data_IF_487686753584
#
_entry.id   IF_487686753584
#
_cell.length_a   1.000
_cell.length_b   1.000
_cell.length_c   1.000
_cell.angle_alpha   90.00
_cell.angle_beta   90.00
_cell.angle_gamma   90.00
#
_symmetry.space_group_name_H-M   'P 1'
#
loop_
_entity.id
_entity.type
_entity.pdbx_description
1 polymer ?
#
# COMPACT_ATOMS: atom_id res chain seq x y z
N UNK A 1 -22.89 37.52 -24.38
CA UNK A 1 -21.51 36.62 -23.73
C UNK A 1 -21.77 35.83 -22.02
N UNK A 2 -22.40 36.58 -21.06
CA UNK A 2 -22.22 36.55 -19.66
C UNK A 2 -22.44 34.63 -19.11
N UNK A 3 -24.17 34.71 -19.77
CA UNK A 3 -24.41 33.17 -19.87
C UNK A 3 -23.56 32.20 -20.19
N UNK A 4 -22.51 32.19 -21.52
CA UNK A 4 -21.63 31.13 -21.53
C UNK A 4 -20.44 31.30 -20.94
N UNK A 5 -19.95 31.84 -20.26
CA UNK A 5 -19.08 31.49 -19.29
C UNK A 5 -19.28 31.09 -18.65
N UNK A 6 -20.61 31.37 -17.54
CA UNK A 6 -21.38 30.87 -16.29
C UNK A 6 -21.16 29.20 -16.44
N UNK A 7 -21.63 28.79 -17.71
CA UNK A 7 -22.15 27.43 -18.20
C UNK A 7 -20.39 27.11 -18.58
N UNK A 8 -19.53 27.40 -18.56
CA UNK A 8 -18.38 27.02 -18.75
C UNK A 8 -17.43 26.59 -17.47
N UNK A 9 -18.20 27.60 -16.97
CA UNK A 9 -17.17 27.56 -14.72
C UNK A 9 -18.03 26.14 -14.35
N UNK A 10 -19.08 26.42 -14.42
CA UNK A 10 -19.89 24.86 -13.72
C UNK A 10 -19.44 23.54 -15.00
N UNK A 11 -18.94 23.69 -15.92
CA UNK A 11 -18.36 22.38 -16.47
C UNK A 11 -17.24 22.06 -16.39
N UNK A 12 -16.60 23.28 -16.05
CA UNK A 12 -15.15 23.14 -15.90
C UNK A 12 -15.31 22.26 -13.99
N UNK A 13 -15.64 23.25 -13.32
CA UNK A 13 -15.92 23.03 -11.63
C UNK A 13 -15.98 20.87 -11.54
N UNK A 14 -17.16 21.25 -12.07
CA UNK A 14 -17.74 19.67 -12.09
C UNK A 14 -17.06 18.98 -12.68
N UNK A 15 -16.35 19.45 -13.95
CA UNK A 15 -14.94 18.11 -14.67
C UNK A 15 -14.03 17.70 -13.50
N UNK A 16 -13.48 19.32 -12.63
CA UNK A 16 -12.44 19.03 -11.82
C UNK A 16 -12.86 17.99 -10.37
N UNK A 17 -14.23 18.22 -9.77
CA UNK A 17 -14.17 17.75 -8.74
C UNK A 17 -14.83 15.91 -8.64
N UNK A 18 -15.11 15.65 -10.38
CA UNK A 18 -15.43 14.28 -10.49
C UNK A 18 -13.69 13.63 -10.94
N UNK A 19 -13.12 14.65 -11.32
CA UNK A 19 -11.47 14.18 -11.46
C UNK A 19 -10.99 13.72 -9.75
N UNK A 20 -11.34 14.76 -8.96
CA UNK A 20 -11.01 14.71 -7.72
C UNK A 20 -11.43 13.62 -6.78
N UNK A 21 -12.61 13.30 -7.03
CA UNK A 21 -13.34 12.26 -6.53
C UNK A 21 -13.09 11.00 -7.00
N UNK A 22 -12.50 11.15 -8.43
CA UNK A 22 -12.40 9.74 -8.82
C UNK A 22 -10.52 9.02 -8.32
N UNK A 23 -9.78 10.50 -8.60
CA UNK A 23 -8.02 10.14 -8.05
C UNK A 23 -8.38 9.58 -6.44
N UNK A 24 -9.00 10.45 -5.66
CA UNK A 24 -9.08 10.19 -4.21
C UNK A 24 -10.18 8.59 -3.83
N UNK A 25 -10.73 8.54 -4.68
CA UNK A 25 -11.13 7.10 -4.30
C UNK A 25 -10.64 6.09 -4.90
N UNK A 26 -9.61 6.19 -6.33
CA UNK A 26 -8.58 5.29 -6.75
C UNK A 26 -7.62 5.12 -5.57
N UNK A 27 -6.86 5.93 -4.78
CA UNK A 27 -6.01 6.08 -4.08
C UNK A 27 -6.78 5.12 -2.77
N UNK A 28 -7.73 4.92 -2.13
CA UNK A 28 -8.88 4.38 -1.59
C UNK A 28 -8.83 2.71 -1.82
N UNK A 29 -8.97 3.10 -2.88
CA UNK A 29 -9.72 1.44 -3.39
C UNK A 29 -8.14 0.48 -3.85
N UNK A 30 -7.19 1.13 -3.57
CA UNK A 30 -5.79 0.72 -3.45
C UNK A 30 -5.32 -0.23 -1.97
N UNK A 31 -5.58 0.19 -0.79
CA UNK A 31 -5.45 0.26 0.23
C UNK A 31 -5.80 -1.19 0.85
N UNK A 32 -7.39 -1.77 -0.23
CA UNK A 32 -7.68 -2.37 0.39
C UNK A 32 -8.12 -3.21 -0.51
N UNK A 33 -8.52 -4.98 -0.08
CA UNK A 33 -9.00 -5.71 -1.49
C UNK A 33 -10.30 -6.12 -1.52
N UNK A 34 -10.80 -5.40 0.08
CA UNK A 34 -12.16 -5.90 -0.07
C UNK A 34 -13.28 -5.06 -1.21
N UNK A 35 -13.90 -5.39 -2.07
CA UNK A 35 -14.48 -4.62 -2.88
C UNK A 35 -15.98 -3.82 -1.80
N UNK A 36 -16.44 -4.79 -1.06
CA UNK A 36 -17.80 -3.51 -0.21
C UNK A 36 -17.04 -2.80 0.37
N UNK A 37 -15.69 -2.57 1.30
CA UNK A 37 -14.56 -1.91 1.63
C UNK A 37 -14.34 -0.37 0.07
N UNK A 38 -13.97 -0.68 -0.42
CA UNK A 38 -13.89 0.32 -1.88
C UNK A 38 -15.13 0.99 -1.84
N UNK A 39 -16.25 0.02 -2.13
CA UNK A 39 -17.79 0.48 -2.24
C UNK A 39 -18.10 1.62 -1.08
N UNK A 40 -17.82 1.48 -0.07
CA UNK A 40 -17.52 2.38 1.35
C UNK A 40 -17.10 3.46 1.29
N UNK A 41 -15.70 3.11 0.84
CA UNK A 41 -15.04 4.47 0.24
C UNK A 41 -15.11 5.32 -0.50
N UNK A 42 -15.88 4.68 -1.36
CA UNK A 42 -16.34 5.39 -2.53
C UNK A 42 -17.54 6.95 -2.12
N UNK A 43 -18.28 6.30 -1.40
CA UNK A 43 -19.18 6.95 -0.93
C UNK A 43 -19.03 7.88 0.00
N UNK A 44 -17.96 7.26 0.51
CA UNK A 44 -17.74 8.22 2.05
C UNK A 44 -17.15 9.35 1.25
N UNK A 45 -15.56 9.07 0.31
CA UNK A 45 -15.16 10.28 -0.43
C UNK A 45 -16.14 11.24 -0.81
N UNK A 46 -17.09 10.79 -1.95
CA UNK A 46 -17.54 11.24 -2.40
C UNK A 46 -18.99 12.37 -1.70
N UNK A 47 -19.09 12.12 -0.97
CA UNK A 47 -20.13 13.02 0.04
C UNK A 47 -18.82 14.00 1.01
N UNK A 48 -17.97 13.43 1.43
CA UNK A 48 -16.77 14.53 1.75
C UNK A 48 -16.56 15.55 1.10
N UNK A 49 -16.15 14.90 -0.06
CA UNK A 49 -16.08 15.91 -1.48
C UNK A 49 -16.83 17.44 -1.73
N UNK A 50 -18.05 16.42 -1.84
CA UNK A 50 -19.19 17.79 -2.09
C UNK A 50 -19.65 18.41 -0.94
N UNK A 51 -19.46 17.58 0.46
CA UNK A 51 -19.95 19.04 1.46
C UNK A 51 -18.24 20.13 1.13
N UNK A 52 -17.23 19.52 1.42
CA UNK A 52 -16.32 20.42 0.98
C UNK A 52 -16.64 21.23 0.32
N UNK A 53 -16.74 21.48 -1.07
CA UNK A 53 -17.10 21.91 -2.06
C UNK A 53 -18.78 22.95 -1.39
N UNK A 54 -19.68 22.40 -0.93
CA UNK A 54 -20.65 23.48 -0.06
C UNK A 54 -20.12 24.29 0.98
N UNK A 55 -19.07 24.11 1.83
CA UNK A 55 -18.15 24.71 2.71
C UNK A 55 -17.77 26.08 2.03
N UNK A 56 -17.01 25.67 0.84
CA UNK A 56 -16.42 26.66 0.17
C UNK A 56 -17.11 27.52 -0.30
N UNK A 57 -18.31 27.06 -1.06
CA UNK A 57 -19.22 27.72 -1.78
C UNK A 57 -19.99 29.21 -0.65
N UNK A 58 -20.40 28.80 0.53
CA UNK A 58 -20.83 28.90 1.38
C UNK A 58 -20.09 30.15 2.05
N UNK A 59 -18.99 29.68 2.29
CA UNK A 59 -17.76 30.87 2.42
C UNK A 59 -17.78 31.87 1.35
N UNK A 60 -17.57 31.89 0.00
CA UNK A 60 -17.36 32.86 -1.27
C UNK A 60 -18.68 33.61 -1.06
N UNK A 61 -19.79 33.05 -0.98
CA UNK A 61 -21.34 33.90 -1.10
C UNK A 61 -21.47 34.50 0.30
N UNK A 62 -20.94 34.49 1.94
CA UNK A 62 -20.76 35.32 2.70
C UNK A 62 -19.65 36.14 2.48
N UNK A 63 -18.53 36.04 1.87
CA UNK A 63 -17.71 37.33 1.52
C UNK A 63 -18.25 38.40 0.58
N UNK A 64 -19.15 37.79 -0.22
CA UNK A 64 -19.60 38.41 -1.87
C UNK A 64 -20.62 39.46 -1.15
N UNK A 65 -21.48 38.61 -0.02
CA UNK A 65 -22.51 39.83 0.75
C UNK A 65 -22.26 41.55 1.45
N UNK A 66 -20.57 41.32 1.52
CA UNK A 66 -19.71 42.18 2.08
C UNK A 66 -20.33 43.47 3.71
N UNK A 67 -20.54 42.86 4.14
CA UNK A 67 -20.82 43.03 5.68
C UNK A 67 -20.09 42.33 6.68
N UNK A 68 -20.11 42.47 7.79
CA UNK A 68 -19.79 41.40 9.22
C UNK A 68 -20.05 40.05 9.36
N UNK A 69 -20.37 39.48 7.95
CA UNK A 69 -20.99 37.77 6.98
C UNK A 69 -19.51 37.84 6.60
N UNK A 70 -18.12 38.75 6.06
CA UNK A 70 -16.98 38.22 5.68
C UNK A 70 -16.11 37.68 6.67
N UNK A 71 -16.17 37.60 7.61
CA UNK A 71 -15.69 36.95 8.76
C UNK A 71 -15.63 35.67 9.15
N UNK A 72 -16.67 34.84 8.69
CA UNK A 72 -17.51 33.59 8.74
C UNK A 72 -17.58 33.22 7.76
N UNK A 73 -16.91 33.73 6.48
CA UNK A 73 -16.77 33.43 4.86
C UNK A 73 -15.55 32.82 5.10
N UNK A 74 -14.27 33.62 5.41
CA UNK A 74 -12.77 33.64 5.49
C UNK A 74 -12.74 32.52 6.34
N UNK A 75 -13.40 32.09 7.76
CA UNK A 75 -13.12 31.39 8.35
C UNK A 75 -13.51 29.72 7.26
N UNK A 76 -14.80 30.05 6.88
CA UNK A 76 -15.38 28.66 5.65
C UNK A 76 -14.38 28.78 4.83
N UNK A 77 -13.25 29.41 4.10
CA UNK A 77 -12.24 29.55 3.49
C UNK A 77 -10.87 29.03 4.24
N UNK A 78 -10.49 29.48 5.18
CA UNK A 78 -9.70 28.72 6.44
C UNK A 78 -9.69 27.35 6.65
N UNK A 79 -10.66 26.88 6.68
CA UNK A 79 -11.20 25.52 7.09
C UNK A 79 -11.10 24.91 6.25
N UNK A 80 -11.56 25.14 4.55
CA UNK A 80 -11.69 24.04 3.65
C UNK A 80 -9.94 24.30 3.29
N UNK A 81 -8.90 25.14 3.35
CA UNK A 81 -7.49 25.33 2.77
C UNK A 81 -6.81 24.66 3.84
N UNK A 82 -6.69 24.98 5.01
CA UNK A 82 -6.12 24.59 6.17
C UNK A 82 -6.34 23.18 6.80
N UNK A 83 -7.66 23.09 7.00
CA UNK A 83 -8.31 22.15 7.50
C UNK A 83 -8.12 20.79 6.75
N UNK A 84 -9.08 20.66 5.81
CA UNK A 84 -9.79 19.96 4.78
C UNK A 84 -8.11 19.37 3.67
N UNK A 85 -8.07 20.40 2.85
CA UNK A 85 -6.71 20.56 2.26
C UNK A 85 -5.37 20.07 2.63
N UNK A 86 -5.05 21.14 3.32
CA UNK A 86 -3.79 21.18 4.28
C UNK A 86 -3.76 19.81 5.21
N UNK A 87 -4.70 19.63 5.81
CA UNK A 87 -4.78 17.98 6.79
C UNK A 87 -4.83 17.23 6.81
N UNK A 88 -5.89 17.02 5.57
CA UNK A 88 -6.54 15.66 5.46
C UNK A 88 -5.73 15.42 3.66
N UNK A 89 -6.60 16.11 3.41
CA UNK A 89 -5.91 16.03 1.25
C UNK A 89 -4.52 15.87 1.02
N UNK A 90 -3.83 16.62 1.61
CA UNK A 90 -2.36 16.79 1.54
C UNK A 90 -1.64 15.40 1.66
N UNK A 91 -1.88 15.38 3.44
CA UNK A 91 -1.02 13.96 4.09
C UNK A 91 -1.42 12.49 3.36
N UNK A 92 -2.75 12.49 3.28
CA UNK A 92 -3.62 11.44 2.55
C UNK A 92 -2.75 11.11 1.08
N UNK A 93 -2.55 11.84 0.33
CA UNK A 93 -2.40 11.85 -1.16
C UNK A 93 -0.98 11.46 -0.79
N UNK A 94 -0.03 12.29 0.05
CA UNK A 94 1.24 12.13 0.05
C UNK A 94 1.81 10.59 0.46
N UNK A 95 0.53 10.05 2.01
CA UNK A 95 1.27 8.85 1.91
C UNK A 95 0.94 7.70 1.48
N UNK A 96 0.31 7.81 0.04
CA UNK A 96 -0.29 6.93 -0.72
C UNK A 96 1.17 6.90 -1.72
N UNK A 97 1.35 8.11 -1.90
CA UNK A 97 2.31 8.26 -3.09
C UNK A 97 3.45 7.63 -2.72
N UNK A 98 4.14 7.94 -1.32
CA UNK A 98 5.26 7.10 -1.21
C UNK A 98 5.28 5.83 -0.58
N UNK A 99 3.71 5.50 -0.37
CA UNK A 99 3.48 3.76 -0.76
C UNK A 99 3.98 3.29 -2.37
N UNK A 100 3.39 4.05 -3.01
CA UNK A 100 3.62 3.52 -4.61
C UNK A 100 4.88 3.65 -5.09
N UNK A 101 5.87 4.52 -4.50
CA UNK A 101 7.00 4.76 -4.55
C UNK A 101 8.01 3.65 -3.97
N UNK A 102 7.20 3.40 -3.00
CA UNK A 102 8.09 1.95 -2.53
C UNK A 102 8.06 0.66 -2.97
N UNK A 103 6.29 0.58 -2.80
CA UNK A 103 5.83 -0.05 -4.39
C UNK A 103 6.48 -0.79 -5.58
N UNK A 104 6.84 0.62 -6.39
CA UNK A 104 8.05 0.80 -7.71
C UNK A 104 9.28 -0.24 -7.20
N UNK A 105 10.30 0.40 -5.89
CA UNK A 105 11.37 0.39 -5.42
C UNK A 105 11.27 -1.40 -5.44
N UNK A 106 10.51 -1.68 -4.45
CA UNK A 106 10.02 -3.16 -3.97
C UNK A 106 10.42 -4.42 -5.28
N UNK A 107 9.23 -3.89 -6.36
CA UNK A 107 8.93 -4.36 -7.75
C UNK A 107 10.54 -4.47 -8.48
N UNK A 108 11.08 -3.25 -8.37
CA UNK A 108 12.73 -3.24 -9.20
C UNK A 108 13.33 -4.08 -8.75
N UNK A 109 13.69 -4.16 -7.08
CA UNK A 109 14.82 -4.84 -6.55
C UNK A 109 14.23 -6.73 -6.77
N UNK A 110 12.70 -7.06 -6.51
CA UNK A 110 12.55 -8.37 -7.00
C UNK A 110 12.56 -9.16 -8.32
N UNK A 111 12.54 -8.08 -9.48
CA UNK A 111 12.70 -8.23 -10.81
C UNK A 111 14.03 -8.19 -10.59
N UNK A 112 14.73 -7.59 -10.20
CA UNK A 112 16.71 -7.26 -9.95
C UNK A 112 17.10 -8.78 -10.12
N UNK A 113 16.25 -9.24 -9.05
CA UNK A 113 16.63 -10.69 -8.37
C UNK A 113 16.75 -12.01 -9.22
N UNK A 114 15.33 -11.58 -9.58
CA UNK A 114 14.61 -12.51 -10.70
C UNK A 114 15.57 -12.92 -11.58
N UNK A 115 15.78 -11.70 -12.07
CA UNK A 115 17.14 -11.77 -13.35
C UNK A 115 17.85 -12.31 -12.96
N UNK A 116 18.57 -12.02 -11.97
CA UNK A 116 20.09 -12.70 -11.51
C UNK A 116 20.31 -14.05 -10.76
N UNK A 117 18.91 -14.66 -10.57
CA UNK A 117 18.64 -16.01 -10.43
C UNK A 117 18.73 -16.56 -11.81
N UNK A 118 17.95 -16.10 -12.77
CA UNK A 118 17.42 -16.38 -14.01
C UNK A 118 18.81 -16.86 -14.68
N UNK A 119 19.44 -16.07 -14.91
CA UNK A 119 20.77 -15.98 -15.11
C UNK A 119 21.57 -17.08 -14.98
N UNK A 120 22.02 -17.19 -13.62
CA UNK A 120 22.60 -17.79 -12.84
C UNK A 120 22.20 -19.54 -13.32
N UNK A 121 20.80 -19.40 -13.79
CA UNK A 121 20.09 -20.75 -13.99
C UNK A 121 21.05 -21.49 -15.28
N UNK A 122 20.56 -19.96 -16.26
CA UNK A 122 20.81 -20.24 -17.43
C UNK A 122 22.70 -20.31 -18.06
N UNK A 123 23.29 -19.85 -17.27
CA UNK A 123 24.91 -20.16 -17.06
C UNK A 123 25.14 -21.59 -16.54
N UNK A 124 24.49 -22.09 -15.82
CA UNK A 124 24.22 -23.35 -15.38
C UNK A 124 23.84 -24.41 -16.06
N UNK A 125 22.81 -24.34 -16.87
CA UNK A 125 22.59 -24.92 -18.00
C UNK A 125 23.08 -24.77 -19.22
N UNK A 126 24.21 -24.07 -19.37
CA UNK A 126 25.28 -23.74 -20.96
C UNK A 126 26.32 -24.02 -20.51
N UNK A 127 26.97 -24.58 -19.00
CA UNK A 127 27.93 -24.46 -18.99
C UNK A 127 27.59 -26.13 -18.72
N UNK A 128 26.43 -26.85 -18.32
CA UNK A 128 26.09 -28.66 -18.58
C UNK A 128 26.11 -28.60 -19.83
N UNK A 129 25.79 -28.11 -20.59
CA UNK A 129 25.75 -28.25 -21.99
C UNK A 129 26.87 -28.75 -22.86
N UNK A 130 27.79 -27.63 -22.58
CA UNK A 130 29.19 -27.53 -22.74
C UNK A 130 29.99 -28.70 -22.28
N UNK A 131 29.67 -29.14 -21.05
CA UNK A 131 30.42 -30.61 -20.64
C UNK A 131 29.68 -31.66 -21.21
N UNK A 132 28.07 -31.72 -21.40
CA UNK A 132 27.85 -32.89 -22.24
C UNK A 132 28.84 -32.93 -23.64
N UNK A 133 27.98 -31.86 -24.60
CA UNK A 133 29.03 -31.73 -25.74
C UNK A 133 30.51 -32.21 -25.60
N UNK A 134 31.27 -31.81 -24.88
CA UNK A 134 32.75 -32.05 -24.87
C UNK A 134 32.47 -33.72 -24.72
N UNK A 135 31.80 -34.67 -23.59
CA UNK A 135 31.59 -36.22 -23.53
C UNK A 135 31.25 -36.66 -25.08
N UNK A 136 30.63 -35.66 -25.23
CA UNK A 136 29.87 -36.63 -26.87
C UNK A 136 31.26 -36.21 -27.60
N UNK A 137 32.02 -35.10 -27.70
CA UNK A 137 32.99 -35.36 -29.05
C UNK A 137 34.21 -36.39 -28.77
N UNK A 138 34.67 -36.93 -27.19
CA UNK A 138 35.39 -38.05 -26.81
C UNK A 138 34.68 -39.50 -27.07
N UNK A 139 33.03 -39.44 -26.66
CA UNK A 139 32.92 -40.83 -27.64
C UNK A 139 32.93 -40.68 -28.88
N UNK A 140 32.53 -40.11 -29.67
CA UNK A 140 32.73 -40.13 -31.05
C UNK A 140 33.97 -40.25 -31.70
N UNK A 141 35.24 -39.92 -31.05
CA UNK A 141 36.51 -40.36 -30.84
C UNK A 141 36.81 -41.43 -30.69
N UNK A 142 36.28 -42.09 -29.77
CA UNK A 142 36.59 -43.82 -29.43
C UNK A 142 35.63 -44.80 -29.75
N UNK A 143 34.43 -44.32 -30.39
CA UNK A 143 33.73 -45.03 -31.08
C UNK A 143 32.32 -44.86 -30.46
N UNK A 144 31.11 -44.79 -30.99
CA UNK A 144 29.91 -44.74 -30.23
C UNK A 144 29.33 -46.30 -30.21
N UNK A 145 29.17 -45.80 -28.47
CA UNK A 145 28.59 -47.24 -28.06
C UNK A 145 26.95 -47.35 -27.71
N UNK A 146 26.50 -48.16 -26.89
CA UNK A 146 24.89 -48.20 -26.02
C UNK A 146 24.39 -47.54 -24.79
N UNK A 147 25.63 -47.36 -24.71
CA UNK A 147 25.87 -45.61 -23.94
C UNK A 147 25.47 -44.13 -24.43
N UNK A 148 26.22 -43.85 -25.56
CA UNK A 148 25.68 -42.92 -26.44
C UNK A 148 24.73 -42.43 -26.84
N UNK A 149 23.08 -43.93 -27.05
CA UNK A 149 22.09 -43.66 -26.94
C UNK A 149 21.17 -43.08 -26.04
N UNK A 150 21.62 -42.90 -24.75
CA UNK A 150 21.14 -42.79 -23.71
C UNK A 150 21.73 -41.34 -23.27
N UNK A 151 22.70 -41.23 -23.67
CA UNK A 151 23.58 -39.69 -23.80
C UNK A 151 22.80 -38.57 -24.48
N UNK A 152 22.58 -39.06 -25.71
CA UNK A 152 21.71 -38.58 -26.93
C UNK A 152 20.16 -37.83 -26.14
N UNK A 153 19.43 -38.97 -25.40
CA UNK A 153 18.51 -38.47 -24.89
C UNK A 153 18.09 -37.76 -23.55
N UNK A 154 19.34 -37.56 -23.19
CA UNK A 154 19.90 -36.55 -21.81
C UNK A 154 19.76 -35.58 -22.72
N UNK A 155 20.97 -35.51 -23.84
CA UNK A 155 20.92 -34.10 -24.69
C UNK A 155 20.09 -33.51 -24.63
N UNK A 156 18.53 -34.46 -25.00
CA UNK A 156 17.48 -33.40 -26.17
C UNK A 156 16.61 -32.66 -24.65
N UNK A 157 16.72 -33.66 -23.10
CA UNK A 157 16.15 -33.06 -22.45
C UNK A 157 16.73 -31.52 -21.63
N UNK A 158 18.13 -31.64 -21.73
CA UNK A 158 18.88 -30.58 -21.66
C UNK A 158 18.18 -29.00 -22.20
N UNK A 159 18.66 -29.39 -24.07
CA UNK A 159 18.12 -28.47 -24.58
C UNK A 159 16.86 -27.83 -24.71
N UNK A 160 15.60 -29.05 -24.15
CA UNK A 160 14.39 -28.39 -23.55
C UNK A 160 14.54 -27.55 -22.57
N UNK A 161 14.93 -28.19 -21.58
CA UNK A 161 15.41 -27.10 -20.31
C UNK A 161 16.04 -25.81 -20.53
N UNK A 162 16.97 -25.64 -21.10
CA UNK A 162 17.45 -24.40 -21.67
C UNK A 162 16.72 -23.51 -22.85
N UNK A 163 16.03 -24.24 -23.74
CA UNK A 163 14.79 -23.50 -24.25
C UNK A 163 13.85 -22.77 -23.29
N UNK A 164 12.97 -23.68 -22.74
CA UNK A 164 12.50 -22.70 -20.98
C UNK A 164 13.32 -21.92 -20.27
N UNK A 165 14.24 -22.23 -20.12
CA UNK A 165 14.93 -21.20 -19.47
C UNK A 165 15.45 -19.82 -19.97
N UNK A 166 15.76 -20.15 -21.28
CA UNK A 166 15.95 -18.78 -22.08
C UNK A 166 14.52 -18.26 -22.65
N UNK A 167 13.31 -18.80 -22.68
CA UNK A 167 12.20 -18.07 -22.83
C UNK A 167 11.89 -17.41 -21.18
N UNK A 168 11.75 -17.92 -20.00
CA UNK A 168 11.53 -17.34 -18.65
C UNK A 168 12.59 -15.98 -18.74
N UNK A 169 13.91 -16.35 -19.05
CA UNK A 169 14.94 -15.40 -18.96
C UNK A 169 14.44 -13.59 -19.79
N UNK A 170 13.82 -14.15 -21.09
CA UNK A 170 13.53 -13.23 -22.10
C UNK A 170 12.31 -12.62 -21.47
N UNK A 171 11.10 -13.25 -20.96
CA UNK A 171 10.10 -12.47 -20.12
C UNK A 171 10.42 -11.53 -19.31
N UNK A 172 11.50 -12.71 -18.31
CA UNK A 172 11.99 -11.63 -16.79
C UNK A 172 12.58 -10.27 -17.53
N UNK A 173 13.36 -10.75 -18.13
CA UNK A 173 14.41 -9.09 -18.98
C UNK A 173 14.01 -8.05 -19.51
N UNK A 174 12.41 -8.21 -20.34
CA UNK A 174 11.64 -7.58 -20.84
C UNK A 174 10.77 -6.92 -19.68
N UNK A 175 10.54 -7.55 -18.64
CA UNK A 175 10.00 -6.92 -17.43
C UNK A 175 10.70 -6.10 -16.98
N UNK A 176 12.06 -6.87 -16.34
CA UNK A 176 12.83 -5.68 -16.03
C UNK A 176 13.14 -4.04 -16.47
N UNK A 177 13.18 -4.25 -18.36
CA UNK A 177 13.46 -3.31 -19.03
C UNK A 177 12.20 -2.22 -18.63
N UNK A 178 10.65 -2.68 -18.24
CA UNK A 178 9.93 -1.41 -18.32
C UNK A 178 9.53 -1.05 -16.52
N UNK A 179 10.41 -2.14 -15.67
CA UNK A 179 10.47 -1.03 -14.24
C UNK A 179 11.66 -0.19 -14.37
N UNK A 180 12.52 -0.38 -14.49
CA UNK A 180 13.91 0.00 -14.66
C UNK A 180 13.83 1.39 -15.54
N UNK A 181 13.01 1.90 -16.23
CA UNK A 181 12.89 3.54 -16.86
C UNK A 181 12.33 4.46 -16.07
N UNK A 182 13.09 4.63 -14.94
CA UNK A 182 12.69 5.94 -13.56
C UNK A 182 13.16 7.16 -14.36
N UNK A 183 12.51 7.59 -15.27
CA UNK A 183 12.73 8.83 -16.09
C UNK A 183 12.69 9.89 -14.43
N UNK A 184 12.63 9.98 -13.61
CA UNK A 184 12.84 10.65 -12.83
C UNK A 184 14.51 10.62 -12.19
N UNK A 185 15.01 9.39 -12.67
CA UNK A 185 16.26 9.23 -11.88
C UNK A 185 17.25 10.19 -13.19
N UNK A 186 16.98 9.99 -14.15
CA UNK A 186 17.40 10.73 -15.42
C UNK A 186 17.24 12.28 -15.27
N UNK A 187 16.27 12.60 -14.60
CA UNK A 187 15.83 13.98 -14.12
C UNK A 187 16.77 14.74 -12.63
N UNK A 188 16.57 13.32 -11.78
CA UNK A 188 17.09 13.81 -10.57
C UNK A 188 19.07 13.96 -10.74
N UNK A 189 19.36 13.19 -12.16
CA UNK A 189 21.35 13.61 -12.55
C UNK A 189 21.09 14.64 -13.01
N UNK A 190 19.96 15.09 -14.00
CA UNK A 190 19.98 16.51 -14.77
C UNK A 190 20.00 17.72 -13.55
N UNK A 191 19.65 17.67 -12.45
CA UNK A 191 19.82 18.62 -11.51
C UNK A 191 20.27 18.65 -10.52
N UNK A 192 21.31 17.57 -10.29
CA UNK A 192 22.32 17.28 -9.62
C UNK A 192 23.16 18.19 -9.35
N UNK A 193 23.40 18.94 -10.68
CA UNK A 193 24.58 19.59 -10.67
C UNK A 193 24.14 21.14 -10.24
N UNK A 194 22.55 21.26 -9.95
CA UNK A 194 22.18 22.55 -9.17
C UNK A 194 21.89 22.36 -8.20
N UNK A 195 21.32 21.54 -7.57
CA UNK A 195 21.08 20.72 -6.02
C UNK A 195 20.90 19.43 -5.99
N UNK A 196 21.27 18.61 -4.35
CA UNK A 196 21.69 17.45 -4.29
C UNK A 196 19.69 17.38 -4.22
N UNK A 197 19.34 16.73 -4.86
CA UNK A 197 17.77 16.58 -4.83
C UNK A 197 17.47 14.86 -5.32
N UNK A 198 16.59 13.80 -4.44
CA UNK A 198 16.35 12.82 -4.68
C UNK A 198 15.33 12.54 -5.63
N UNK A 199 15.23 11.62 -6.83
CA UNK A 199 14.30 11.44 -7.51
C UNK A 199 13.29 11.20 -6.48
N UNK A 200 12.85 10.81 -5.55
CA UNK A 200 11.56 10.57 -4.36
C UNK A 200 11.03 11.59 -4.44
N UNK A 201 12.11 12.64 -4.06
CA UNK A 201 11.62 14.57 -4.34
C UNK A 201 11.40 15.22 -5.07
N UNK A 202 11.42 15.01 -6.07
CA UNK A 202 11.29 15.34 -7.70
C UNK A 202 10.00 15.04 -7.78
N UNK A 203 9.68 13.69 -7.56
CA UNK A 203 8.31 12.98 -7.69
C UNK A 203 7.59 13.28 -6.72
N UNK A 204 7.33 13.60 -5.43
CA UNK A 204 6.69 14.52 -4.50
C UNK A 204 6.53 15.77 -5.03
N UNK A 205 7.02 17.07 -5.05
CA UNK A 205 7.31 17.77 -5.76
C UNK A 205 6.42 18.40 -6.93
N UNK A 206 6.38 17.51 -7.95
CA UNK A 206 5.50 17.06 -9.02
C UNK A 206 3.90 17.05 -8.62
N UNK A 207 4.16 16.21 -7.77
CA UNK A 207 2.80 15.27 -7.61
C UNK A 207 2.24 16.42 -6.62
N UNK A 208 3.09 17.25 -5.47
CA UNK A 208 2.13 18.35 -4.98
C UNK A 208 2.07 19.50 -5.83
N UNK A 209 2.25 19.80 -7.04
CA UNK A 209 2.06 20.96 -7.67
C UNK A 209 0.69 20.79 -8.82
N UNK A 210 0.84 19.33 -9.30
CA UNK A 210 -0.43 19.02 -9.69
C UNK A 210 -1.60 19.14 -8.65
N UNK A 211 -1.55 18.30 -7.67
CA UNK A 211 -2.81 17.82 -6.60
C UNK A 211 -3.14 19.68 -6.09
N UNK A 212 -2.04 20.49 -5.61
CA UNK A 212 -2.80 22.11 -5.32
C UNK A 212 -2.93 22.49 -6.46
N UNK A 213 -2.53 22.53 -8.20
CA UNK A 213 -3.45 23.35 -8.85
C UNK A 213 -4.57 22.40 -9.20
N UNK A 214 -5.02 21.32 -9.16
CA UNK A 214 -6.58 20.86 -8.94
C UNK A 214 -7.44 21.51 -7.72
N UNK A 215 -7.04 21.55 -6.76
CA UNK A 215 -7.56 22.33 -5.92
C UNK A 215 -8.17 23.46 -5.69
N UNK A 216 -7.11 24.49 -6.12
CA UNK A 216 -6.65 25.83 -6.67
C UNK A 216 -8.18 26.26 -8.15
N UNK A 217 -7.72 25.25 -8.91
CA UNK A 217 -8.85 24.93 -9.89
C UNK A 217 -10.47 25.15 -9.39
N UNK A 218 -10.67 23.96 -8.76
CA UNK A 218 -11.88 24.11 -7.77
C UNK A 218 -12.50 25.55 -6.82
N UNK A 219 -10.93 25.80 -6.37
CA UNK A 219 -11.18 27.27 -5.58
C UNK A 219 -11.85 28.26 -6.70
N UNK A 220 -11.25 28.47 -8.00
CA UNK A 220 -11.41 29.06 -8.65
C UNK A 220 -12.20 29.51 -9.57
N UNK A 221 -12.48 28.25 -10.30
CA UNK A 221 -13.87 27.68 -10.98
C UNK A 221 -15.30 27.80 -10.14
N UNK A 222 -15.42 27.36 -8.68
CA UNK A 222 -16.25 27.77 -7.59
C UNK A 222 -17.64 28.10 -8.52
N UNK A 223 -18.59 27.12 -8.19
CA UNK A 223 -19.66 27.74 -8.59
C UNK A 223 -20.42 28.91 -7.59
N UNK A 224 -20.36 30.32 -8.78
CA UNK A 224 -21.01 31.10 -7.19
C UNK A 224 -22.29 31.29 -6.91
N UNK A 225 -23.25 30.44 -6.55
CA UNK A 225 -24.45 30.37 -6.19
C UNK A 225 -25.50 31.91 -6.54
N UNK A 226 -25.56 32.02 -7.66
CA UNK A 226 -26.54 33.22 -8.27
C UNK A 226 -27.86 33.18 -7.06
N UNK A 227 -27.80 33.48 -5.91
CA UNK A 227 -29.00 34.50 -4.83
C UNK A 227 -29.23 35.88 -5.91
N UNK A 228 -29.80 35.84 -6.70
CA UNK A 228 -30.69 36.89 -7.25
C UNK A 228 -31.19 37.51 -5.98
N UNK A 229 -30.97 38.50 -5.03
CA UNK A 229 -31.57 39.03 -4.04
C UNK A 229 -32.13 40.04 -4.79
N UNK A 230 -33.60 39.51 -4.93
CA UNK A 230 -35.51 40.25 -5.74
C UNK A 230 -35.05 41.50 -4.64
N UNK A 231 -34.21 42.60 -5.16
CA UNK A 231 -34.42 43.89 -3.90
C UNK A 231 -35.83 44.22 -4.52
N UNK A 232 -36.75 43.63 -4.00
CA UNK A 232 -38.66 44.50 -4.27
C UNK A 232 -38.45 44.93 -2.69
N UNK A 233 -38.42 46.03 -2.17
CA UNK A 233 -38.51 47.14 -0.89
C UNK A 233 -39.80 47.50 -1.41
N UNK A 234 -41.58 46.84 -1.21
CA UNK A 234 -42.07 47.31 -1.09
C UNK A 234 -42.99 46.95 0.15
N UNK A 235 -42.35 47.80 1.69
CA UNK A 235 -43.16 48.21 2.97
C UNK A 235 -43.87 48.88 2.00
N UNK A 236 -45.41 48.51 2.52
CA UNK A 236 -46.45 49.61 1.96
C UNK A 236 -47.46 48.91 3.69
N UNK A 237 -47.51 49.72 4.67
CA UNK A 237 -47.99 49.34 5.99
C UNK A 237 -49.54 49.56 5.66
N UNK A 238 -49.95 48.51 5.89
CA UNK A 238 -51.71 48.73 6.86
C UNK A 238 -51.98 47.19 7.72
N UNK A 239 -52.17 47.95 9.01
CA UNK A 239 -53.26 47.53 9.48
C UNK A 239 -53.91 45.90 10.66
N UNK A 240 -54.00 45.70 11.22
CA UNK A 240 -54.40 44.47 11.72
C UNK A 240 -55.97 45.24 12.04
N UNK A 241 -56.63 43.92 11.60
CA UNK A 241 -57.53 43.20 13.12
C UNK A 241 -57.45 41.96 13.56
N UNK A 242 -57.47 41.79 14.67
CA UNK A 242 -58.05 40.60 15.31
C UNK A 242 -59.64 40.47 15.36
N UNK A 243 -59.53 38.70 14.81
CA UNK A 243 -60.54 38.00 15.81
C UNK A 243 -60.65 36.91 15.24
N UNK A 244 -60.84 35.90 16.24
CA UNK A 244 -61.61 34.54 16.24
C UNK A 244 -60.35 33.09 15.82
N UNK A 245 -59.65 32.13 16.29
CA UNK A 245 -60.59 31.55 17.58
C UNK A 245 -60.09 31.05 18.77
N UNK A 246 -59.52 31.03 19.46
CA UNK A 246 -59.00 29.80 20.56
C UNK A 246 -59.93 28.46 20.67
N UNK A 247 -59.99 27.48 21.00
CA UNK A 247 -60.12 25.84 21.40
C UNK A 247 -59.89 25.06 21.03
N UNK A 248 -58.31 24.50 22.02
CA UNK A 248 -58.92 23.52 22.92
C UNK A 248 -58.57 21.85 22.76
N UNK A 249 -57.52 21.35 23.14
CA UNK A 249 -57.65 20.32 23.94
C UNK A 249 -56.20 19.54 23.49
N UNK A 250 -55.14 20.09 25.11
CA UNK A 250 -55.41 19.38 26.22
C UNK A 250 -55.05 17.51 26.51
N UNK A 251 -53.87 17.56 26.98
CA UNK A 251 -53.42 16.19 28.01
C UNK A 251 -52.97 14.77 27.81
N UNK A 252 -52.13 14.85 27.77
CA UNK A 252 -51.93 13.91 28.66
C UNK A 252 -50.74 13.02 28.58
N UNK A 253 -49.36 12.90 28.92
CA UNK A 253 -48.75 12.93 30.93
C UNK A 253 -48.71 11.29 30.79
N UNK A 254 -47.01 10.69 30.96
CA UNK A 254 -46.62 9.87 31.77
C UNK A 254 -44.95 9.78 31.04
N UNK A 255 -43.99 9.78 31.81
CA UNK A 255 -43.17 10.04 32.85
C UNK A 255 -43.20 8.14 33.28
N UNK A 256 -41.66 7.91 33.13
CA UNK A 256 -40.98 7.11 34.07
C UNK A 256 -39.62 6.91 33.87
N UNK A 257 -38.74 7.79 34.66
CA UNK A 257 -37.53 7.59 34.42
C UNK A 257 -37.17 6.42 35.01
N UNK A 258 -35.91 5.69 34.80
CA UNK A 258 -34.46 5.33 35.52
C UNK A 258 -33.37 4.90 35.32
N UNK A 259 -32.72 5.22 36.35
CA UNK A 259 -31.16 5.40 36.01
C UNK A 259 -30.64 3.71 36.07
N UNK A 260 -29.50 3.59 35.73
CA UNK A 260 -28.04 3.63 36.42
C UNK A 260 -26.90 2.52 35.49
N UNK A 261 -25.65 3.04 35.16
CA UNK A 261 -24.27 2.87 35.77
C UNK A 261 -23.77 1.15 34.94
N UNK A 262 -22.31 1.53 34.83
CA UNK A 262 -21.47 0.98 35.08
C UNK A 262 -20.74 0.09 33.80
N UNK A 263 -19.61 0.57 32.88
CA UNK A 263 -18.43 0.06 32.61
C UNK A 263 -17.94 -1.01 31.88
N UNK A 264 -16.75 -1.22 31.24
CA UNK A 264 -16.61 -1.72 30.05
C UNK A 264 -16.42 -2.88 29.63
N UNK A 265 -17.00 -3.95 28.65
CA UNK A 265 -16.46 -5.86 28.21
C UNK A 265 -15.29 -5.22 27.56
N UNK A 266 -13.74 -6.06 27.93
CA UNK A 266 -13.08 -6.68 26.76
C UNK A 266 -13.68 -7.90 26.62
N UNK A 267 -14.05 -8.15 24.95
CA UNK A 267 -13.67 -9.43 24.44
C UNK A 267 -12.61 -10.08 23.59
N UNK A 268 -12.13 -10.76 23.96
CA UNK A 268 -11.39 -11.49 23.77
C UNK A 268 -12.04 -12.71 22.36
N UNK A 269 -10.94 -13.03 21.10
CA UNK A 269 -11.91 -13.42 20.16
C UNK A 269 -11.24 -14.82 19.88
N UNK A 270 -10.88 -15.60 20.45
CA UNK A 270 -10.27 -16.75 20.09
C UNK A 270 -11.26 -18.21 19.22
N UNK A 271 -10.12 -18.47 18.03
CA UNK A 271 -11.10 -19.04 16.71
C UNK A 271 -10.24 -20.32 16.91
N UNK A 272 -11.01 -21.48 16.81
CA UNK A 272 -10.89 -22.72 17.45
C UNK A 272 -10.39 -24.14 15.87
N UNK A 273 -9.01 -24.90 16.24
CA UNK A 273 -8.51 -25.38 15.55
C UNK A 273 -9.14 -26.97 15.79
N UNK A 274 -9.12 -27.60 14.52
CA UNK A 274 -9.10 -29.36 14.05
C UNK A 274 -8.03 -30.04 13.35
N UNK A 275 -7.70 -31.17 13.61
CA UNK A 275 -7.18 -31.79 14.95
C UNK A 275 -5.92 -32.18 14.62
N UNK A 276 -4.78 -32.71 15.33
CA UNK A 276 -3.64 -33.53 15.28
C UNK A 276 -2.42 -33.12 16.33
N UNK A 277 -2.38 -33.90 16.89
CA UNK A 277 -1.34 -33.82 18.34
C UNK A 277 -0.99 -32.63 18.98
N UNK A 278 -0.87 -32.75 20.59
CA UNK A 278 -0.78 -32.22 21.34
C UNK A 278 0.54 -31.50 21.70
N UNK A 279 1.04 -30.90 21.33
CA UNK A 279 2.59 -30.10 21.81
C UNK A 279 2.06 -29.13 22.98
N UNK A 280 2.58 -29.47 23.88
CA UNK A 280 3.18 -28.00 25.43
C UNK A 280 2.58 -26.65 24.92
N UNK A 281 2.53 -25.84 25.68
CA UNK A 281 2.63 -24.38 25.48
C UNK A 281 4.11 -23.94 24.99
N UNK A 282 4.46 -23.91 23.73
CA UNK A 282 5.74 -23.50 22.85
C UNK A 282 5.85 -22.27 22.97
N UNK A 283 7.04 -21.80 24.02
CA UNK A 283 7.46 -20.41 24.58
C UNK A 283 7.94 -20.16 23.03
N UNK A 284 7.76 -18.74 22.95
CA UNK A 284 8.28 -17.84 21.73
C UNK A 284 9.26 -17.94 20.65
N UNK A 285 10.63 -18.36 21.85
CA UNK A 285 11.45 -18.77 21.41
C UNK A 285 12.13 -20.23 20.72
N UNK A 286 10.77 -21.23 21.41
CA UNK A 286 10.74 -22.44 20.57
C UNK A 286 10.37 -22.34 19.25
N UNK A 287 9.20 -21.69 19.24
CA UNK A 287 8.11 -20.90 18.07
C UNK A 287 9.01 -20.47 17.00
N UNK A 288 10.04 -19.63 17.43
CA UNK A 288 10.92 -19.02 16.52
C UNK A 288 11.79 -20.29 15.75
N UNK A 289 12.78 -21.10 16.91
CA UNK A 289 13.81 -22.16 16.51
C UNK A 289 12.99 -22.63 15.34
N UNK A 290 12.01 -23.49 15.70
CA UNK A 290 11.18 -24.40 14.61
C UNK A 290 10.77 -24.06 13.37
N UNK A 291 10.58 -22.59 13.58
CA UNK A 291 10.52 -22.18 11.89
C UNK A 291 11.45 -21.26 11.28
N UNK A 292 12.60 -21.28 12.12
CA UNK A 292 13.84 -21.07 11.96
C UNK A 292 14.65 -22.23 10.83
N UNK A 293 14.58 -23.14 11.10
CA UNK A 293 15.46 -23.75 10.83
C UNK A 293 14.37 -25.19 9.59
N UNK A 294 14.58 -25.41 8.72
CA UNK A 294 14.07 -25.88 7.66
C UNK A 294 14.44 -27.44 8.15
N UNK A 295 13.57 -28.36 7.16
CA UNK A 295 13.84 -29.86 7.14
C UNK A 295 15.31 -30.15 6.59
N UNK A 296 15.49 -29.54 5.79
CA UNK A 296 16.54 -29.64 5.01
C UNK A 296 17.79 -28.94 5.66
N UNK A 297 17.94 -28.96 6.78
CA UNK A 297 18.49 -27.95 7.97
C UNK A 297 18.89 -26.16 7.49
N UNK A 298 18.59 -25.57 6.58
CA UNK A 298 19.13 -24.85 5.79
C UNK A 298 18.09 -23.98 6.85
N UNK A 299 18.35 -22.69 7.08
CA UNK A 299 18.00 -21.53 8.00
C UNK A 299 17.01 -20.35 7.03
N UNK A 300 15.53 -20.34 7.38
CA UNK A 300 14.87 -19.27 7.01
C UNK A 300 15.34 -17.81 7.32
N UNK A 301 14.81 -16.76 6.46
CA UNK A 301 15.01 -15.35 6.89
C UNK A 301 14.06 -15.35 7.80
N UNK A 302 15.11 -14.01 8.71
CA UNK A 302 13.59 -13.03 9.79
C UNK A 302 12.36 -12.93 9.46
N UNK A 303 12.56 -12.04 7.96
CA UNK A 303 11.01 -11.97 7.49
C UNK A 303 10.42 -13.21 7.13
N UNK A 304 10.57 -14.21 6.88
CA UNK A 304 10.30 -15.65 6.36
C UNK A 304 9.90 -16.17 7.72
N UNK A 305 10.16 -16.38 9.19
CA UNK A 305 10.57 -16.70 10.45
C UNK A 305 8.96 -15.48 10.75
N UNK A 306 9.13 -14.91 10.88
CA UNK A 306 7.83 -13.68 10.91
C UNK A 306 6.72 -13.95 10.46
N UNK A 307 6.65 -14.05 8.72
CA UNK A 307 5.39 -14.67 8.25
C UNK A 307 4.94 -15.81 8.80
N UNK A 308 5.54 -16.80 9.45
CA UNK A 308 5.28 -17.94 9.63
C UNK A 308 4.68 -18.07 11.44
N UNK A 309 4.82 -17.23 12.08
CA UNK A 309 5.22 -17.25 13.13
C UNK A 309 4.13 -16.03 13.85
N UNK A 310 4.01 -14.82 13.33
CA UNK A 310 3.76 -13.70 13.89
C UNK A 310 4.42 -13.17 14.74
N UNK A 311 5.53 -13.47 14.96
CA UNK A 311 7.00 -12.83 15.97
C UNK A 311 7.47 -11.68 15.24
N UNK A 312 6.92 -10.46 15.74
CA UNK A 312 7.59 -9.06 15.36
C UNK A 312 9.22 -9.24 15.01
N UNK A 313 9.35 -8.06 13.63
CA UNK A 313 10.35 -8.52 12.88
C UNK A 313 11.90 -8.27 13.89
N UNK A 314 11.28 -7.39 14.37
CA UNK A 314 12.69 -6.93 15.22
C UNK A 314 12.96 -8.42 16.25
N UNK A 315 12.06 -8.76 16.58
CA UNK A 315 12.44 -10.06 17.96
C UNK A 315 12.62 -11.04 17.12
N UNK A 316 12.59 -11.50 15.89
CA UNK A 316 12.79 -12.18 14.71
C UNK A 316 14.53 -11.83 14.66
N UNK A 317 15.03 -10.67 14.81
CA UNK A 317 16.35 -10.40 14.51
C UNK A 317 17.05 -10.81 15.40
N UNK A 318 16.71 -10.46 16.76
CA UNK A 318 17.07 -10.63 17.83
C UNK A 318 17.46 -11.99 18.36
N UNK A 319 16.44 -13.10 18.17
CA UNK A 319 16.48 -14.02 18.38
C UNK A 319 17.36 -14.73 16.86
N UNK A 320 17.16 -14.35 16.48
CA UNK A 320 18.66 -14.77 15.16
C UNK A 320 20.14 -14.66 15.77
N UNK A 321 20.31 -13.55 16.06
CA UNK A 321 21.60 -13.14 16.50
C UNK A 321 21.66 -14.49 18.00
N UNK A 322 20.67 -14.46 18.73
CA UNK A 322 20.87 -15.36 19.85
C UNK A 322 20.92 -16.70 19.42
N UNK A 323 20.25 -17.33 18.65
CA UNK A 323 20.50 -18.50 17.89
C UNK A 323 22.15 -18.68 16.79
N UNK A 324 22.69 -17.72 16.40
CA UNK A 324 23.94 -17.60 15.58
C UNK A 324 24.78 -17.46 16.78
N UNK A 325 25.04 -16.95 18.20
CA UNK A 325 25.43 -17.04 18.69
C UNK A 325 25.83 -18.11 19.97
N UNK A 326 24.94 -19.31 19.48
CA UNK A 326 24.81 -20.21 20.48
C UNK A 326 25.55 -21.66 19.83
N UNK A 327 26.34 -22.12 21.13
CA UNK A 327 27.12 -23.16 20.57
C UNK A 327 26.24 -24.75 21.62
N UNK A 328 26.78 -26.04 20.89
CA UNK A 328 26.75 -27.29 21.17
C UNK A 328 28.06 -27.86 21.12
N UNK A 329 28.21 -28.15 22.34
CA UNK A 329 30.01 -29.32 22.66
C UNK A 329 31.27 -28.16 22.18
N UNK A 330 30.88 -26.93 22.25
CA UNK A 330 31.95 -26.11 21.68
C UNK A 330 31.99 -25.38 20.61
N UNK A 331 30.85 -25.99 20.04
CA UNK A 331 30.37 -25.98 17.98
C UNK A 331 29.30 -24.94 17.89
N UNK A 332 29.60 -24.08 16.75
CA UNK A 332 28.27 -23.33 16.39
C UNK A 332 27.63 -24.10 16.02
N UNK A 333 26.12 -23.54 16.44
CA UNK A 333 24.99 -23.99 16.02
C UNK A 333 24.96 -23.82 14.58
N UNK A 334 24.95 -22.28 14.16
CA UNK A 334 24.58 -22.11 12.79
C UNK A 334 25.88 -21.85 12.10
N UNK A 335 26.27 -22.65 10.83
CA UNK A 335 27.65 -21.71 10.09
C UNK A 335 26.58 -21.02 8.82
N UNK A 336 27.77 -20.05 8.50
CA UNK A 336 27.13 -19.08 7.33
C UNK A 336 28.35 -19.41 6.48
N UNK A 337 28.12 -20.17 5.55
CA UNK A 337 28.99 -19.86 4.51
C UNK A 337 28.62 -19.25 3.12
N UNK A 338 29.32 -18.28 2.77
CA UNK A 338 28.79 -17.24 1.40
C UNK A 338 27.32 -16.67 1.04
N UNK A 339 26.37 -16.45 2.14
CA UNK A 339 25.13 -16.21 2.07
C UNK A 339 24.09 -16.78 2.50
N UNK A 340 24.76 -18.44 2.81
CA UNK A 340 23.51 -19.31 2.89
C UNK A 340 24.41 -19.50 4.49
N UNK A 341 23.20 -19.45 5.89
CA UNK A 341 23.38 -19.85 6.59
C UNK A 341 22.87 -21.52 7.01
N UNK A 342 23.16 -22.01 7.74
CA UNK A 342 22.36 -23.79 8.02
C UNK A 342 22.72 -24.04 9.26
N UNK A 343 21.71 -25.20 9.83
CA UNK A 343 22.30 -25.66 11.17
C UNK A 343 22.93 -26.75 10.88
N UNK A 344 23.77 -26.44 11.82
CA UNK A 344 25.24 -27.59 11.69
C UNK A 344 24.70 -29.11 12.87
N UNK A 345 23.48 -29.19 13.87
CA UNK A 345 22.96 -30.14 14.30
C UNK A 345 21.11 -29.98 14.18
N UNK A 346 20.70 -31.25 14.22
CA UNK A 346 19.75 -31.74 14.02
C UNK A 346 18.68 -30.73 14.72
N UNK A 347 17.44 -30.22 13.57
CA UNK A 347 16.50 -29.60 14.65
C UNK A 347 16.29 -29.68 16.17
N UNK A 348 16.06 -31.37 16.20
CA UNK A 348 15.49 -32.01 17.67
C UNK A 348 16.35 -31.94 18.54
N UNK A 349 17.69 -31.67 18.36
CA UNK A 349 18.88 -31.55 19.55
C UNK A 349 18.89 -29.98 20.09
N UNK A 350 19.03 -29.25 18.90
CA UNK A 350 18.71 -28.25 19.03
C UNK A 350 17.44 -27.46 19.67
N UNK A 351 16.14 -27.81 19.70
CA UNK A 351 15.17 -27.56 20.19
C UNK A 351 14.93 -28.19 21.90
N UNK A 352 15.85 -29.47 21.78
CA UNK A 352 16.37 -29.81 23.36
C UNK A 352 16.93 -28.76 24.25
N UNK A 353 17.80 -28.44 23.62
CA UNK A 353 18.77 -27.80 24.15
C UNK A 353 18.03 -26.10 24.56
N UNK A 354 17.13 -25.36 23.84
CA UNK A 354 16.38 -24.62 23.71
C UNK A 354 15.58 -24.76 25.22
N UNK A 355 14.93 -25.65 25.11
CA UNK A 355 13.91 -26.44 26.19
C UNK A 355 14.86 -26.17 27.71
N UNK A 356 15.78 -26.72 27.68
CA UNK A 356 16.92 -26.57 28.61
C UNK A 356 17.46 -25.05 29.20
N UNK A 357 17.25 -24.44 28.22
CA UNK A 357 18.04 -22.81 28.23
C UNK A 357 16.59 -21.71 28.72
N UNK A 358 15.46 -22.30 28.93
CA UNK A 358 14.50 -21.83 29.32
C UNK A 358 14.20 -22.06 31.14
#
# INVERSE_FOLDING_TARGET
>A
DVSKGVTKKKFINRSLLTISIGVSAYIFARMTDIPLVQGLFFVLIAFYEIVMQDVLGVGLIFIKQGKWRVLPGILCILFYIAGYVGIYAVPTAMGVFLLFIDQQSVRAEITQAEYDIQKRILDLDLESFETYNLQMKTEAQTGYGRRSEKITEEQNKLRESLAVSLEKFKEISKERTKVSIDVFESLSETIKPIKEVSPTTIKLVMFLVIFFGMYLGLIVTHEEFGFSVSSDSNIENSKVPEKLRNKACQSSSKSSDEKFQSSPESFDGKLQSSPGSFEKPQSEWERFVRASIRESGNLNSAKRVNMLTGIPIDRCLEYRKRLEAMTIGGEPVVETTQGVSRAKFEKEVILERVREAI
#
